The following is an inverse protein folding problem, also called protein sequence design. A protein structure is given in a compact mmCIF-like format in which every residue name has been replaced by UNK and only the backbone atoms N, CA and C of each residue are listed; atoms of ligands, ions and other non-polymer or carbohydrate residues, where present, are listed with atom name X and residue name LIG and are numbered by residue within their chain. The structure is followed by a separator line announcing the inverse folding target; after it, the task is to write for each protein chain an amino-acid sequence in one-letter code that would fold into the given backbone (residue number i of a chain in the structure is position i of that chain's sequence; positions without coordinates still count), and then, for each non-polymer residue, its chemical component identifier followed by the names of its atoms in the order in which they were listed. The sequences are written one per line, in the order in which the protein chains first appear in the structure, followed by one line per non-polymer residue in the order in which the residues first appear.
data_IF_374011897882
#
_entry.id   IF_374011897882
#
_cell.length_a   1.000
_cell.length_b   1.000
_cell.length_c   1.000
_cell.angle_alpha   90.00
_cell.angle_beta   90.00
_cell.angle_gamma   90.00
#
_symmetry.space_group_name_H-M   'P 1'
#
loop_
_entity.id
_entity.type
_entity.pdbx_description
1 polymer ?
#
# COMPACT_ATOMS: atom_id res chain seq x y z
N UNK A 1 10.60 11.74 -16.86
CA UNK A 1 9.27 10.94 -15.54
C UNK A 1 8.28 10.53 -16.09
N UNK A 2 7.92 9.35 -15.68
CA UNK A 2 6.29 9.11 -15.94
C UNK A 2 5.08 9.78 -15.58
N UNK A 3 4.03 9.86 -15.73
CA UNK A 3 3.19 10.73 -15.43
C UNK A 3 2.33 9.80 -14.09
N UNK A 4 1.69 10.37 -13.43
CA UNK A 4 1.04 9.95 -12.06
C UNK A 4 -0.26 8.61 -12.76
N UNK A 5 -0.70 8.89 -13.82
CA UNK A 5 -1.20 8.18 -14.34
C UNK A 5 -0.56 6.87 -14.93
N UNK A 6 0.66 7.15 -15.62
CA UNK A 6 1.66 5.88 -16.19
C UNK A 6 2.18 5.38 -15.30
N UNK A 7 2.35 5.77 -13.41
CA UNK A 7 2.73 5.22 -12.92
C UNK A 7 1.67 4.14 -11.86
N UNK A 8 0.28 4.53 -12.15
CA UNK A 8 -0.51 3.78 -11.55
C UNK A 8 -1.37 2.41 -11.96
N UNK A 9 -0.97 2.73 -13.64
CA UNK A 9 -0.81 1.65 -14.90
C UNK A 9 -0.07 0.62 -14.74
N UNK A 10 1.14 0.54 -14.65
CA UNK A 10 2.26 0.33 -14.25
C UNK A 10 2.28 -0.76 -12.69
N UNK A 11 1.60 0.29 -12.17
CA UNK A 11 1.45 -0.77 -10.91
C UNK A 11 0.44 -1.89 -11.08
N UNK A 12 -0.37 -1.23 -11.57
CA UNK A 12 -1.68 -2.42 -11.94
C UNK A 12 -0.96 -3.58 -12.61
N UNK A 13 -0.42 -3.41 -13.89
CA UNK A 13 -0.38 -4.40 -14.54
C UNK A 13 0.98 -4.80 -14.24
N UNK A 14 1.67 -4.47 -13.01
CA UNK A 14 2.45 -5.34 -12.36
C UNK A 14 1.99 -6.30 -11.07
N UNK A 15 0.88 -6.57 -11.04
CA UNK A 15 -0.15 -7.12 -9.99
C UNK A 15 -0.72 -8.40 -10.45
N UNK A 16 -1.31 -7.56 -11.67
CA UNK A 16 -1.99 -8.10 -13.31
C UNK A 16 -1.04 -9.62 -13.70
N UNK A 17 0.32 -9.17 -13.79
CA UNK A 17 1.62 -9.71 -13.87
C UNK A 17 1.61 -11.49 -13.41
N UNK A 18 0.73 -11.22 -12.30
CA UNK A 18 1.29 -12.42 -11.41
C UNK A 18 -0.32 -12.78 -11.37
N UNK A 19 -0.87 -12.06 -10.96
CA UNK A 19 -2.49 -13.08 -10.53
C UNK A 19 -3.65 -12.14 -11.60
N UNK A 20 -4.44 -12.28 -11.91
CA UNK A 20 -6.04 -11.69 -12.16
C UNK A 20 -6.63 -11.28 -11.23
N UNK A 21 -7.55 -10.43 -11.82
CA UNK A 21 -8.34 -9.52 -10.21
C UNK A 21 -9.02 -10.73 -9.86
N UNK A 22 -9.89 -11.62 -10.50
CA UNK A 22 -10.61 -12.64 -10.13
C UNK A 22 -10.14 -13.28 -8.64
N UNK A 23 -8.76 -14.13 -9.20
CA UNK A 23 -7.76 -14.73 -8.52
C UNK A 23 -7.81 -13.76 -7.27
N UNK A 24 -6.87 -12.43 -7.48
CA UNK A 24 -6.98 -11.88 -6.41
C UNK A 24 -7.83 -11.47 -5.02
N UNK A 25 -9.02 -10.97 -5.23
CA UNK A 25 -10.58 -11.89 -4.95
C UNK A 25 -10.75 -12.67 -4.43
N UNK A 26 -10.40 -13.73 -4.93
CA UNK A 26 -11.05 -15.00 -4.21
C UNK A 26 -9.66 -15.39 -3.26
N UNK A 27 -8.59 -14.89 -3.40
CA UNK A 27 -7.96 -15.04 -2.16
C UNK A 27 -8.20 -14.47 -0.90
N UNK A 28 -8.29 -12.70 -1.27
CA UNK A 28 -9.37 -12.16 0.21
C UNK A 28 -10.53 -13.02 0.48
N UNK A 29 -11.38 -13.62 -0.07
CA UNK A 29 -12.70 -14.73 0.17
C UNK A 29 -12.00 -15.75 0.55
N UNK A 30 -11.17 -16.50 0.66
CA UNK A 30 -10.90 -17.79 0.95
C UNK A 30 -10.24 -17.29 2.54
N UNK A 31 -9.71 -16.20 2.45
CA UNK A 31 -8.89 -16.12 3.38
C UNK A 31 -10.17 -15.75 5.00
N UNK A 32 -11.15 -14.50 4.42
CA UNK A 32 -12.35 -14.67 4.99
C UNK A 32 -13.26 -15.69 5.48
N UNK A 33 -13.23 -16.56 4.83
CA UNK A 33 -14.23 -17.93 4.49
C UNK A 33 -13.01 -18.65 6.03
N UNK A 34 -12.28 -18.89 5.80
CA UNK A 34 -11.27 -19.65 7.02
C UNK A 34 -11.73 -18.91 8.10
N UNK A 35 -11.67 -17.57 8.33
CA UNK A 35 -12.03 -16.61 9.67
C UNK A 35 -13.40 -17.22 9.66
N UNK A 36 -14.35 -16.76 9.03
CA UNK A 36 -16.24 -17.60 9.13
C UNK A 36 -15.90 -19.01 9.86
N UNK A 37 -15.32 -19.58 9.01
CA UNK A 37 -15.31 -20.99 9.89
C UNK A 37 -14.48 -21.18 10.79
N UNK A 38 -13.62 -20.41 11.60
CA UNK A 38 -13.12 -20.18 12.69
C UNK A 38 -11.50 -21.47 13.15
N UNK A 39 -11.30 -21.59 11.64
CA UNK A 39 -9.80 -22.74 11.50
C UNK A 39 -8.89 -21.52 11.12
N UNK A 40 -8.11 -21.44 12.38
CA UNK A 40 -7.67 -20.53 12.79
C UNK A 40 -6.06 -20.92 12.05
N UNK A 41 -5.67 -22.18 12.37
CA UNK A 41 -4.32 -22.34 11.22
C UNK A 41 -4.36 -22.37 9.76
N UNK A 42 -5.79 -22.62 9.04
CA UNK A 42 -5.45 -22.51 8.00
C UNK A 42 -5.61 -20.55 7.74
N UNK A 43 -6.77 -19.91 8.33
CA UNK A 43 -6.18 -18.61 8.45
C UNK A 43 -4.66 -18.02 8.30
N UNK A 44 -4.18 -18.26 9.84
CA UNK A 44 -2.36 -17.80 9.49
C UNK A 44 -1.61 -18.65 8.31
N UNK A 45 -1.81 -19.71 8.07
CA UNK A 45 -1.51 -19.89 6.64
C UNK A 45 -1.66 -19.18 5.50
N UNK A 46 -2.48 -18.81 5.12
CA UNK A 46 -3.22 -18.00 4.31
C UNK A 46 -3.08 -16.85 4.40
N UNK A 47 -3.05 -16.08 5.57
CA UNK A 47 -2.63 -14.72 5.38
C UNK A 47 -1.30 -14.60 5.19
N UNK A 48 -0.06 -15.53 5.83
CA UNK A 48 0.99 -15.06 5.32
C UNK A 48 1.37 -15.64 3.91
N UNK A 49 0.62 -16.22 3.14
CA UNK A 49 1.07 -16.44 1.59
C UNK A 49 0.11 -15.21 0.69
N UNK A 50 -1.00 -15.25 1.16
CA UNK A 50 -1.80 -13.65 0.66
C UNK A 50 -0.98 -12.55 0.80
N UNK A 51 -0.23 -12.24 2.24
CA UNK A 51 0.60 -10.80 2.42
C UNK A 51 1.58 -10.93 1.81
N UNK A 52 2.33 -11.84 1.72
CA UNK A 52 3.82 -12.49 1.17
C UNK A 52 3.42 -11.68 -0.31
N UNK A 53 2.85 -12.42 -0.92
CA UNK A 53 2.06 -12.56 -2.37
C UNK A 53 1.88 -11.38 -3.17
N UNK A 54 1.05 -10.32 -1.93
CA UNK A 54 1.26 -8.54 -2.55
C UNK A 54 2.80 -8.05 -2.20
N UNK A 55 3.51 -8.01 -1.18
CA UNK A 55 4.58 -7.49 -1.06
C UNK A 55 5.87 -7.72 -1.90
N UNK A 56 5.81 -9.58 -2.80
CA UNK A 56 6.59 -9.49 -3.28
C UNK A 56 6.24 -8.93 -4.71
N UNK A 57 5.46 -8.41 -5.03
CA UNK A 57 5.15 -7.83 -6.31
C UNK A 57 5.59 -6.21 -6.43
N UNK A 58 5.18 -5.97 -5.43
CA UNK A 58 5.83 -4.75 -5.05
C UNK A 58 7.44 -3.74 -5.00
N UNK A 59 7.67 -5.05 -4.47
CA UNK A 59 9.42 -5.59 -4.02
C UNK A 59 10.18 -6.26 -5.45
N UNK A 60 10.00 -6.29 -5.76
CA UNK A 60 10.56 -7.04 -7.17
C UNK A 60 10.26 -6.78 -8.52
N UNK A 61 9.07 -6.14 -9.09
CA UNK A 61 8.50 -5.69 -9.63
C UNK A 61 8.33 -4.01 -9.64
N UNK A 62 7.87 -3.28 -8.67
CA UNK A 62 7.86 -2.38 -8.57
C UNK A 62 8.37 -0.92 -8.18
N UNK A 63 9.85 -1.81 -7.33
CA UNK A 63 10.70 -0.92 -6.37
C UNK A 63 11.63 0.00 -7.93
N UNK A 64 11.99 -0.08 -8.48
CA UNK A 64 12.55 0.45 -10.04
C UNK A 64 11.32 1.51 -10.17
N UNK A 65 10.70 1.01 -10.43
CA UNK A 65 9.66 2.01 -11.39
C UNK A 65 9.10 3.21 -10.42
N UNK A 66 9.39 3.07 -8.88
CA UNK A 66 8.79 4.13 -7.86
C UNK A 66 10.19 4.59 -7.42
N UNK A 67 11.77 3.89 -7.26
CA UNK A 67 12.47 4.86 -7.65
C UNK A 67 12.91 5.88 -8.39
N UNK A 68 12.29 5.73 -9.87
CA UNK A 68 12.18 6.50 -11.22
C UNK A 68 11.77 7.79 -10.89
N UNK A 69 11.19 7.57 -9.85
CA UNK A 69 9.88 9.11 -9.61
C UNK A 69 10.16 9.30 -8.30
N UNK A 70 11.46 9.10 -7.40
CA UNK A 70 11.74 9.52 -6.36
C UNK A 70 11.04 8.92 -4.98
N UNK A 71 10.27 7.85 -5.51
CA UNK A 71 9.93 7.54 -4.59
C UNK A 71 10.69 5.97 -3.96
N UNK A 72 11.06 6.20 -2.52
CA UNK A 72 12.07 4.95 -1.69
C UNK A 72 10.82 3.89 -1.24
N UNK A 73 11.29 2.57 -1.91
CA UNK A 73 10.22 1.42 -1.46
C UNK A 73 11.06 1.14 -0.34
N UNK A 74 10.33 0.40 1.19
CA UNK A 74 11.08 -0.30 2.16
C UNK A 74 9.98 -1.12 2.42
N UNK A 75 10.38 -1.90 2.95
CA UNK A 75 9.21 -3.41 3.66
C UNK A 75 8.21 -2.12 4.80
N UNK A 76 7.17 -2.58 4.46
CA UNK A 76 5.31 -2.14 5.14
C UNK A 76 5.86 -2.42 6.88
N UNK A 77 5.26 -1.42 7.65
CA UNK A 77 5.44 -1.81 9.18
C UNK A 77 3.97 -2.13 9.74
N UNK A 78 3.09 -1.65 8.67
CA UNK A 78 1.77 -2.64 9.28
C UNK A 78 1.90 -4.05 8.82
N UNK A 79 1.22 -4.98 9.44
CA UNK A 79 1.23 -6.29 9.33
C UNK A 79 0.45 -6.65 8.23
N UNK A 80 -0.57 -5.58 7.45
CA UNK A 80 -1.34 -5.67 6.52
C UNK A 80 -0.54 -4.76 4.90
N UNK A 81 0.00 -3.89 5.75
CA UNK A 81 0.64 -3.18 4.64
C UNK A 81 1.86 -3.81 3.22
N UNK A 82 1.19 -3.25 2.14
CA UNK A 82 2.25 -3.97 0.96
C UNK A 82 3.45 -3.41 1.44
N UNK A 83 4.00 -2.08 1.52
CA UNK A 83 5.16 -1.52 1.54
C UNK A 83 5.40 -0.30 2.17
N UNK A 84 6.05 0.27 2.57
CA UNK A 84 6.21 1.61 2.79
C UNK A 84 7.07 2.34 1.79
N UNK A 85 5.60 3.64 1.24
CA UNK A 85 6.09 3.80 0.08
C UNK A 85 6.75 5.46 0.68
N UNK A 86 7.85 6.20 0.66
CA UNK A 86 8.37 7.27 0.99
C UNK A 86 9.23 7.74 -0.21
N UNK A 87 8.60 9.60 0.58
CA UNK A 87 9.37 10.71 -0.36
C UNK A 87 9.35 11.76 0.06
N UNK A 88 10.66 12.82 0.64
CA UNK A 88 10.46 14.06 1.38
C UNK A 88 10.26 13.63 2.67
N UNK A 89 10.41 12.83 3.57
CA UNK A 89 9.85 12.49 4.72
C UNK A 89 8.90 12.61 5.19
N UNK A 90 7.72 11.72 4.00
CA UNK A 90 6.45 11.71 3.98
C UNK A 90 6.26 10.38 3.51
N UNK A 91 5.68 9.50 4.93
CA UNK A 91 5.21 7.87 4.18
C UNK A 91 3.95 7.68 4.38
N UNK A 92 3.67 6.73 3.38
CA UNK A 92 2.39 6.04 3.40
C UNK A 92 2.47 4.63 3.02
N UNK A 93 1.44 3.95 3.48
CA UNK A 93 1.33 2.27 3.47
C UNK A 93 0.18 2.09 2.26
N UNK A 94 0.06 1.14 1.26
CA UNK A 94 -1.44 0.84 1.06
C UNK A 94 -1.77 -0.03 1.59
N UNK A 95 -2.72 -0.70 2.55
CA UNK A 95 -2.93 -1.35 3.18
C UNK A 95 -4.25 -2.39 2.43
N UNK A 96 -4.12 -3.96 2.48
CA UNK A 96 -4.76 -4.89 2.26
C UNK A 96 -5.94 -5.00 3.40
N UNK A 97 -6.19 -4.27 3.89
CA UNK A 97 -7.49 -4.29 4.57
C UNK A 97 -8.10 -2.81 5.05
N UNK A 98 -9.33 -3.12 5.36
CA UNK A 98 -9.32 -1.23 6.29
C UNK A 98 -8.94 -0.35 7.16
N UNK A 99 -8.43 0.39 7.09
CA UNK A 99 -7.94 1.08 8.44
C UNK A 99 -8.68 1.76 9.70
N UNK A 100 -9.64 1.32 9.23
CA UNK A 100 -11.10 1.62 10.82
C UNK A 100 -11.63 0.11 12.06
N UNK A 101 -11.07 -0.58 11.61
CA UNK A 101 -11.08 -1.64 12.67
C UNK A 101 -9.41 -1.99 13.17
N UNK A 102 -8.53 -1.69 13.30
CA UNK A 102 -7.71 -1.91 13.79
C UNK A 102 -7.26 -1.00 15.13
N UNK A 103 -8.10 -1.76 16.44
CA UNK A 103 -7.56 -1.82 17.72
C UNK A 103 -6.19 -2.17 18.22
N UNK A 104 -5.45 -1.39 18.63
CA UNK A 104 -4.20 -1.51 19.45
C UNK A 104 -3.88 -2.65 19.93
N UNK A 105 -2.51 -3.35 19.87
CA UNK A 105 -2.27 -4.65 20.12
C UNK A 105 -2.11 -4.55 21.62
N UNK A 106 -3.20 -5.43 22.17
CA UNK A 106 -3.40 -5.89 23.33
C UNK A 106 -2.76 -7.06 23.42
N UNK A 107 -2.38 -7.22 24.91
CA UNK A 107 -0.97 -8.31 25.36
C UNK A 107 -2.50 -9.37 25.52
N UNK A 108 -3.63 -9.57 25.42
CA UNK A 108 -4.46 -10.71 25.63
C UNK A 108 -5.02 -11.49 24.35
N UNK A 109 -5.05 -12.86 23.85
CA UNK A 109 -4.71 -13.62 23.05
C UNK A 109 -6.82 -13.72 22.65
N UNK A 110 -7.45 -12.90 22.89
CA UNK A 110 -9.02 -13.03 22.60
C UNK A 110 -9.16 -11.93 21.46
N UNK A 111 -9.28 -11.91 20.07
CA UNK A 111 -10.40 -11.32 19.49
C UNK A 111 -10.11 -9.72 19.44
N UNK A 112 -8.99 -9.33 18.45
CA UNK A 112 -9.07 -8.09 17.54
C UNK A 112 -10.44 -8.16 16.82
N UNK A 113 -10.95 -7.40 16.54
CA UNK A 113 -11.63 -7.12 15.62
C UNK A 113 -11.01 -7.61 14.03
N UNK A 114 -11.06 -8.24 13.17
CA UNK A 114 -10.56 -8.93 12.28
C UNK A 114 -10.79 -7.89 11.28
N UNK A 115 -9.15 -8.04 10.39
CA UNK A 115 -9.11 -7.23 9.40
C UNK A 115 -10.32 -7.29 8.30
N UNK A 116 -11.08 -5.92 8.10
CA UNK A 116 -12.03 -6.20 6.90
C UNK A 116 -10.75 -6.03 5.59
N UNK A 117 -10.45 -7.35 5.06
CA UNK A 117 -10.43 -7.61 3.85
C UNK A 117 -10.30 -6.51 2.21
N UNK A 118 -9.49 -6.29 1.94
CA UNK A 118 -9.81 -5.38 0.48
C UNK A 118 -10.00 -5.81 -0.94
N UNK A 119 -10.60 -5.73 -1.78
CA UNK A 119 -10.52 -6.23 -2.80
C UNK A 119 -9.43 -5.63 -3.88
N UNK A 120 -9.18 -6.12 -4.87
CA UNK A 120 -7.81 -5.71 -5.63
C UNK A 120 -8.41 -4.15 -6.20
N UNK A 121 -9.08 -3.94 -6.44
CA UNK A 121 -9.95 -2.34 -6.69
C UNK A 121 -9.29 -1.54 -5.61
N UNK A 122 -10.18 -1.72 -4.27
CA UNK A 122 -9.65 -1.16 -3.26
C UNK A 122 -8.52 -1.15 -2.56
N UNK A 123 -7.16 -2.03 -3.05
CA UNK A 123 -6.04 -2.18 -2.59
C UNK A 123 -5.38 -1.27 -3.78
N UNK A 124 -6.00 -1.26 -4.81
CA UNK A 124 -5.23 -0.40 -5.92
C UNK A 124 -5.78 1.23 -5.73
N UNK A 125 -7.30 1.86 -5.00
CA UNK A 125 -7.38 3.15 -4.61
C UNK A 125 -6.47 3.16 -3.45
N UNK A 126 -6.18 2.29 -2.78
CA UNK A 126 -4.67 2.82 -1.82
C UNK A 126 -3.69 3.14 -2.50
N UNK A 127 -3.34 2.91 -3.20
CA UNK A 127 -1.99 2.91 -4.00
C UNK A 127 -1.74 4.21 -4.80
N UNK A 128 -3.37 4.39 -5.04
CA UNK A 128 -3.40 5.45 -5.92
C UNK A 128 -3.53 7.03 -4.52
N UNK A 129 -3.93 6.52 -3.69
CA UNK A 129 -4.41 7.61 -2.63
C UNK A 129 -2.53 8.21 -1.70
N UNK A 130 -2.03 7.17 -2.03
CA UNK A 130 -0.32 7.41 -1.53
C UNK A 130 0.48 8.04 -2.50
N UNK A 131 0.03 7.74 -3.71
CA UNK A 131 1.15 8.32 -4.70
C UNK A 131 0.66 9.75 -4.61
N UNK A 132 -0.71 10.13 -4.52
CA UNK A 132 -1.23 11.55 -4.64
C UNK A 132 -0.79 11.92 -3.38
N UNK A 133 -0.90 11.45 -2.53
CA UNK A 133 -0.63 12.22 -1.14
C UNK A 133 1.04 12.28 -1.09
N UNK A 134 1.73 11.65 -1.54
CA UNK A 134 3.40 11.87 -1.48
C UNK A 134 3.82 13.05 -3.05
N UNK A 135 3.10 12.60 -3.97
CA UNK A 135 3.46 13.43 -4.95
C UNK A 135 2.78 15.02 -5.21
N UNK A 136 1.59 14.90 -4.59
CA UNK A 136 0.89 16.80 -4.68
C UNK A 136 1.78 17.82 -4.01
N UNK A 137 2.42 17.48 -3.23
CA UNK A 137 3.12 19.13 -2.55
C UNK A 137 4.55 19.09 -3.01
N UNK A 138 5.19 18.18 -4.37
CA UNK A 138 6.44 18.64 -4.67
C UNK A 138 7.08 20.00 -5.69
N UNK A 139 5.41 20.64 -5.31
CA UNK A 139 5.70 21.93 -6.51
C UNK A 139 6.60 23.04 -5.45
N UNK A 140 7.65 23.62 -6.07
CA UNK A 140 8.66 24.08 -5.53
C UNK A 140 8.42 25.43 -4.13
N UNK A 141 8.53 25.80 -2.97
CA UNK A 141 8.61 27.01 -2.46
C UNK A 141 8.63 28.39 -2.90
N UNK A 142 7.60 28.94 -3.30
CA UNK A 142 7.31 30.37 -4.53
C UNK A 142 7.32 30.95 -3.08
N UNK A 143 8.77 30.87 -2.26
CA UNK A 143 8.78 31.91 -1.26
C UNK A 143 10.39 32.80 -1.29
N UNK A 144 10.98 32.49 -2.35
CA UNK A 144 12.29 32.90 -2.30
C UNK A 144 12.61 34.06 -3.49
N UNK A 145 11.55 35.19 -3.48
CA UNK A 145 11.20 35.87 -4.34
C UNK A 145 11.35 37.52 -3.78
N UNK A 146 11.01 37.39 -2.33
CA UNK A 146 10.71 38.84 -1.72
C UNK A 146 12.21 39.41 -0.90
N UNK A 147 12.76 38.94 -1.00
CA UNK A 147 14.10 39.52 0.10
C UNK A 147 15.69 40.41 -1.15
N UNK A 148 15.14 40.98 -2.45
CA UNK A 148 16.15 42.06 -2.66
C UNK A 148 15.58 42.98 -3.19
N UNK A 149 14.99 43.79 -2.49
CA UNK A 149 15.07 45.48 -2.74
C UNK A 149 14.01 45.94 -1.45
N UNK A 150 15.29 46.21 -0.52
CA UNK A 150 14.96 47.69 0.58
C UNK A 150 16.29 48.40 0.40
N UNK A 151 16.42 48.71 -0.59
CA UNK A 151 18.01 49.64 -0.74
C UNK A 151 17.62 50.37 -2.09
N UNK A 152 16.73 50.89 -2.23
CA UNK A 152 17.29 52.48 -3.32
C UNK A 152 16.38 53.64 -2.76
#
# INVERSE_FOLDING_TARGET
MPSLNETFARIRAAHLLVRSIEEWDTLSDELLRAYDLKDNEKFEMLRESFVAAWKSVTRNLLTDTMNAIGITVSPANHPWGVATLELDGRSCEPLLCSPEELAAPSEAGDLYGWPRLRSFEAVMAGYDRCLISLLWQSEPDFNSAYETNKWS
#
